data_IF_799308860794
#
_entry.id   IF_799308860794
#
_cell.length_a   1.000
_cell.length_b   1.000
_cell.length_c   1.000
_cell.angle_alpha   90.00
_cell.angle_beta   90.00
_cell.angle_gamma   90.00
#
_symmetry.space_group_name_H-M   'P 1'
#
loop_
_entity.id
_entity.type
_entity.pdbx_description
1 polymer ?
#
# COMPACT_ATOMS: atom_id res chain seq x y z
N UNK A 1 -3.06 24.10 -25.78
CA UNK A 1 -1.91 24.96 -26.07
C UNK A 1 -1.06 25.53 -25.00
N UNK A 2 -1.82 26.18 -23.73
CA UNK A 2 -1.31 26.88 -22.52
C UNK A 2 -0.47 26.07 -21.62
N UNK A 3 -0.47 24.37 -21.16
CA UNK A 3 -0.20 23.50 -20.56
C UNK A 3 1.71 23.20 -21.10
N UNK A 4 1.46 23.07 -22.37
CA UNK A 4 3.32 22.89 -23.45
C UNK A 4 3.91 24.29 -23.14
N UNK A 5 2.92 25.68 -23.09
CA UNK A 5 3.63 26.84 -22.83
C UNK A 5 4.39 26.60 -21.21
N UNK A 6 3.66 26.29 -20.24
CA UNK A 6 3.85 25.94 -18.69
C UNK A 6 4.96 25.18 -19.00
N UNK A 7 4.99 23.99 -19.39
CA UNK A 7 6.05 22.81 -19.01
C UNK A 7 7.26 23.73 -20.25
N UNK A 8 7.54 24.54 -21.14
CA UNK A 8 8.69 24.67 -22.18
C UNK A 8 9.06 26.15 -21.37
N UNK A 9 8.05 27.04 -20.60
CA UNK A 9 8.71 28.08 -19.34
C UNK A 9 9.58 27.42 -18.33
N UNK A 10 9.13 26.55 -17.87
CA UNK A 10 9.51 25.73 -16.71
C UNK A 10 10.83 24.76 -17.19
N UNK A 11 10.71 24.63 -18.46
CA UNK A 11 11.70 23.38 -19.23
C UNK A 11 12.95 24.55 -18.98
N UNK A 12 12.94 25.70 -19.87
CA UNK A 12 13.83 26.60 -19.71
C UNK A 12 14.63 27.28 -18.39
N UNK A 13 13.61 27.31 -17.31
CA UNK A 13 14.30 27.43 -15.72
C UNK A 13 14.92 26.19 -15.33
N UNK A 14 14.23 25.07 -15.70
CA UNK A 14 15.01 24.21 -14.94
C UNK A 14 16.16 23.90 -15.87
N UNK A 15 16.30 23.68 -17.04
CA UNK A 15 17.86 23.69 -18.00
C UNK A 15 18.62 24.88 -17.07
N UNK A 16 17.78 26.31 -16.76
CA UNK A 16 19.24 26.79 -16.26
C UNK A 16 19.26 26.51 -14.69
N UNK A 17 18.76 26.24 -13.75
CA UNK A 17 18.99 25.49 -12.87
C UNK A 17 20.06 24.12 -12.85
N UNK A 18 19.28 23.70 -14.04
CA UNK A 18 20.48 22.11 -14.29
C UNK A 18 22.05 22.43 -14.44
N UNK A 19 22.71 23.91 -14.87
CA UNK A 19 23.62 24.34 -15.36
C UNK A 19 24.20 24.76 -13.72
N UNK A 20 23.47 25.02 -12.80
CA UNK A 20 24.12 25.13 -11.19
C UNK A 20 24.37 23.85 -10.32
N UNK A 21 25.68 23.96 -10.16
CA UNK A 21 25.69 22.71 -8.92
C UNK A 21 25.20 22.83 -8.22
N UNK A 22 24.37 21.80 -7.47
CA UNK A 22 23.46 21.83 -6.30
C UNK A 22 23.66 21.96 -5.28
N UNK A 23 23.61 22.91 -4.30
CA UNK A 23 24.41 23.76 -3.13
C UNK A 23 24.59 22.54 -2.30
N UNK A 24 23.09 21.89 -2.01
CA UNK A 24 22.96 21.00 -0.82
C UNK A 24 22.12 19.83 -1.55
N UNK A 25 22.46 18.56 -0.02
CA UNK A 25 21.03 17.38 -0.84
C UNK A 25 20.02 17.14 0.19
N UNK A 26 18.82 16.96 -0.15
CA UNK A 26 17.95 16.97 0.70
C UNK A 26 17.88 16.51 1.80
N UNK A 27 17.63 16.86 3.25
CA UNK A 27 17.81 16.34 4.37
C UNK A 27 16.65 15.44 4.78
N UNK A 28 17.41 14.28 5.09
CA UNK A 28 16.66 13.18 5.50
C UNK A 28 17.13 12.22 6.80
N UNK A 29 16.17 11.59 7.24
CA UNK A 29 16.03 11.30 8.71
C UNK A 29 16.87 10.00 8.93
N UNK A 30 17.87 9.67 9.58
CA UNK A 30 18.08 8.41 10.14
C UNK A 30 17.39 7.67 11.37
N UNK A 31 16.58 6.86 11.04
CA UNK A 31 15.80 5.96 12.22
C UNK A 31 16.27 5.07 13.31
N UNK A 32 17.59 4.13 12.73
CA UNK A 32 18.35 3.12 12.97
C UNK A 32 16.89 1.88 12.71
N UNK A 33 16.70 1.76 11.88
CA UNK A 33 15.54 0.46 11.51
C UNK A 33 14.81 0.26 12.35
N UNK A 34 14.58 1.78 13.20
CA UNK A 34 13.29 1.75 14.07
C UNK A 34 13.72 1.94 15.21
N UNK A 35 14.84 1.37 15.77
CA UNK A 35 15.92 0.45 16.87
C UNK A 35 15.65 1.62 18.14
N UNK A 36 15.00 2.00 19.45
CA UNK A 36 15.07 2.82 20.27
C UNK A 36 16.54 3.51 20.74
N UNK A 37 17.29 2.16 20.93
CA UNK A 37 18.63 2.50 21.91
C UNK A 37 19.46 2.98 20.51
N UNK A 38 19.25 3.11 19.67
CA UNK A 38 20.17 3.14 18.63
C UNK A 38 19.80 5.50 18.59
N UNK A 39 20.63 5.74 18.49
CA UNK A 39 20.48 7.22 17.80
C UNK A 39 20.24 7.85 16.59
N UNK A 40 18.69 8.63 16.40
CA UNK A 40 17.88 8.74 15.16
C UNK A 40 18.42 10.66 15.15
N UNK A 41 18.38 11.22 13.93
CA UNK A 41 19.06 12.03 13.77
C UNK A 41 18.16 12.62 12.20
N UNK A 42 18.87 13.93 11.89
CA UNK A 42 18.46 14.63 10.56
C UNK A 42 20.14 14.59 9.90
N UNK A 43 20.37 13.78 9.07
CA UNK A 43 21.25 14.43 7.59
C UNK A 43 21.40 15.27 7.24
N UNK A 44 22.21 15.58 6.18
CA UNK A 44 22.25 16.10 4.86
C UNK A 44 23.85 16.56 4.12
N UNK A 45 23.72 16.81 3.65
CA UNK A 45 25.33 17.24 2.78
C UNK A 45 25.31 18.50 2.13
N UNK A 46 26.57 19.49 2.26
CA UNK A 46 26.00 20.76 1.73
C UNK A 46 27.22 20.72 1.11
N UNK A 47 27.46 21.89 -0.32
CA UNK A 47 28.56 21.85 -0.94
C UNK A 47 29.96 23.11 0.02
N UNK A 48 30.87 22.59 0.13
CA UNK A 48 32.03 23.00 0.80
C UNK A 48 32.35 24.42 -0.06
N UNK A 49 32.66 25.48 0.20
CA UNK A 49 32.53 26.94 0.03
C UNK A 49 34.29 26.65 -0.87
N UNK A 50 34.94 26.39 0.39
CA UNK A 50 36.41 25.79 -0.36
C UNK A 50 37.01 24.72 -1.34
N UNK A 51 36.25 23.72 -0.68
CA UNK A 51 36.68 22.44 -1.79
C UNK A 51 36.20 21.91 -3.11
N UNK A 52 34.48 23.25 -3.10
CA UNK A 52 33.72 22.90 -4.13
C UNK A 52 32.76 21.80 -3.91
N UNK A 53 33.40 20.45 -3.18
CA UNK A 53 32.47 19.23 -3.02
C UNK A 53 31.58 18.83 -1.77
N UNK A 54 30.10 18.32 -2.31
CA UNK A 54 29.42 18.07 -1.32
C UNK A 54 29.76 17.10 -0.07
N UNK A 55 30.06 17.89 1.29
CA UNK A 55 30.31 16.80 2.18
C UNK A 55 29.18 16.82 2.81
N UNK A 56 29.18 15.88 3.51
CA UNK A 56 28.18 15.60 4.81
C UNK A 56 28.53 16.11 6.18
N UNK A 57 27.46 17.16 6.04
CA UNK A 57 27.65 17.75 7.43
C UNK A 57 27.28 17.01 8.67
N UNK A 58 27.69 17.55 9.81
CA UNK A 58 27.15 16.84 11.21
C UNK A 58 25.92 16.24 11.14
N UNK A 59 25.52 15.57 11.88
CA UNK A 59 24.26 15.18 12.13
C UNK A 59 23.38 15.85 13.09
N UNK A 60 22.47 15.82 12.98
CA UNK A 60 21.19 16.93 13.82
C UNK A 60 20.67 15.99 14.38
N UNK A 61 20.65 16.20 15.87
CA UNK A 61 20.02 14.93 16.73
C UNK A 61 18.82 15.87 17.40
N UNK A 62 18.83 17.50 17.91
CA UNK A 62 18.05 17.86 18.66
C UNK A 62 17.68 17.03 19.90
N UNK A 63 16.25 17.03 20.20
CA UNK A 63 16.10 16.15 21.48
C UNK A 63 15.22 14.59 21.26
N UNK A 64 15.21 14.74 19.74
CA UNK A 64 14.59 13.37 19.34
C UNK A 64 15.04 11.71 20.67
N UNK A 65 16.63 12.16 21.01
CA UNK A 65 16.58 10.36 21.50
C UNK A 65 16.46 10.52 23.20
N UNK A 66 15.49 11.58 23.57
CA UNK A 66 15.34 12.13 24.69
C UNK A 66 13.99 11.32 24.61
N UNK A 67 12.95 11.30 23.73
CA UNK A 67 11.31 10.67 23.23
C UNK A 67 11.42 9.63 23.60
N UNK A 68 10.69 8.63 24.51
CA UNK A 68 10.43 7.08 24.87
C UNK A 68 9.74 6.53 23.64
N UNK A 69 9.33 7.38 22.91
CA UNK A 69 8.21 6.43 21.78
C UNK A 69 8.48 6.88 20.11
N UNK A 70 8.60 5.93 19.52
CA UNK A 70 8.77 5.97 18.07
C UNK A 70 8.32 7.09 17.48
N UNK A 71 6.89 7.32 17.09
CA UNK A 71 5.55 8.07 17.04
C UNK A 71 6.60 9.80 16.94
N UNK A 72 6.95 9.91 18.31
CA UNK A 72 7.44 11.02 18.68
C UNK A 72 8.80 11.91 18.43
N UNK A 73 9.50 10.67 18.13
CA UNK A 73 10.32 10.52 17.88
C UNK A 73 10.84 11.08 16.41
N UNK A 74 9.79 10.43 14.88
CA UNK A 74 9.81 10.79 14.25
C UNK A 74 9.07 11.92 13.83
N UNK A 75 8.17 12.19 14.89
CA UNK A 75 7.37 13.53 14.74
C UNK A 75 7.83 14.70 14.88
N UNK A 76 8.88 14.76 15.60
CA UNK A 76 10.23 15.78 16.19
C UNK A 76 11.46 15.85 15.37
N UNK A 77 11.91 14.85 14.77
CA UNK A 77 12.81 14.93 13.42
C UNK A 77 11.90 15.43 12.02
N UNK A 78 10.95 14.81 12.01
CA UNK A 78 9.95 15.54 10.32
C UNK A 78 10.06 16.75 10.73
N UNK A 79 9.37 17.83 11.80
CA UNK A 79 10.05 19.30 12.02
C UNK A 79 10.67 19.66 11.95
N UNK A 80 12.24 19.19 12.24
CA UNK A 80 13.31 19.79 12.04
C UNK A 80 13.68 19.12 10.43
N UNK A 81 13.95 18.49 10.47
CA UNK A 81 14.00 17.84 8.67
C UNK A 81 13.42 19.58 7.63
N UNK A 82 11.83 19.66 8.28
CA UNK A 82 11.57 20.90 7.14
C UNK A 82 11.73 21.98 7.31
N UNK A 83 12.26 22.63 8.62
CA UNK A 83 12.85 23.62 8.96
C UNK A 83 14.09 23.52 8.34
N UNK A 84 14.89 22.71 8.47
CA UNK A 84 16.52 23.01 8.09
C UNK A 84 16.53 22.70 6.25
N UNK A 85 15.01 22.02 5.67
CA UNK A 85 15.17 22.35 4.39
C UNK A 85 14.80 23.59 3.99
N UNK A 86 14.09 24.30 4.37
CA UNK A 86 13.35 26.19 4.26
C UNK A 86 14.46 26.50 4.45
N UNK A 87 15.16 26.79 5.58
CA UNK A 87 16.77 27.70 5.91
C UNK A 87 17.82 27.07 4.68
N UNK A 88 17.97 26.18 4.13
CA UNK A 88 19.06 25.57 3.26
C UNK A 88 18.49 25.62 1.88
N UNK A 89 17.46 26.39 1.49
CA UNK A 89 16.73 26.91 0.57
C UNK A 89 16.19 28.13 0.63
N UNK A 90 16.24 29.16 1.81
CA UNK A 90 16.30 30.57 1.86
C UNK A 90 18.12 30.89 2.10
N UNK A 91 18.89 30.07 1.78
CA UNK A 91 20.29 30.43 1.56
C UNK A 91 20.64 30.46 2.48
N UNK A 92 20.66 29.63 3.98
CA UNK A 92 21.69 29.44 5.14
C UNK A 92 22.21 28.96 4.81
N UNK A 93 23.86 28.49 5.38
CA UNK A 93 24.85 27.76 4.83
C UNK A 93 25.29 27.20 6.23
N UNK A 94 25.55 26.17 6.04
CA UNK A 94 26.19 25.63 7.55
C UNK A 94 27.70 26.22 7.87
N UNK A 95 28.04 26.88 7.05
CA UNK A 95 29.54 27.44 7.07
C UNK A 95 29.40 28.86 7.09
N UNK A 96 28.20 29.56 7.51
CA UNK A 96 27.90 30.90 7.13
C UNK A 96 27.13 31.33 9.10
N UNK A 97 27.77 32.50 9.89
CA UNK A 97 26.88 32.88 10.96
C UNK A 97 25.39 32.77 10.54
N UNK A 98 24.48 32.49 10.75
CA UNK A 98 22.83 32.67 10.62
C UNK A 98 23.02 34.60 10.83
N UNK A 99 23.35 35.08 11.54
CA UNK A 99 23.01 36.85 11.51
C UNK A 99 23.72 37.07 10.85
N UNK A 100 25.03 36.74 10.46
CA UNK A 100 25.85 37.48 8.96
C UNK A 100 24.43 37.57 7.12
N UNK A 101 23.98 35.74 7.65
CA UNK A 101 23.11 35.20 6.26
C UNK A 101 22.12 36.39 6.73
N UNK A 102 21.14 36.71 7.88
CA UNK A 102 20.66 37.68 7.49
C UNK A 102 20.46 38.60 7.62
N UNK A 103 21.59 39.57 7.96
CA UNK A 103 22.34 40.55 7.39
C UNK A 103 22.40 40.71 6.15
N UNK A 104 23.03 39.87 5.20
CA UNK A 104 23.30 39.78 3.51
C UNK A 104 21.97 39.61 3.01
N UNK A 105 20.89 38.87 3.66
CA UNK A 105 19.39 38.91 2.85
C UNK A 105 18.60 39.92 3.04
N UNK A 106 18.98 40.30 3.98
CA UNK A 106 18.48 41.97 4.59
C UNK A 106 18.89 43.10 3.57
N UNK A 107 20.32 43.32 3.21
CA UNK A 107 21.23 44.06 2.25
C UNK A 107 21.25 44.27 0.88
N UNK A 108 20.85 42.83 0.67
CA UNK A 108 20.34 42.10 -0.77
C UNK A 108 18.58 42.34 -1.18
N UNK A 109 17.98 42.58 0.01
CA UNK A 109 16.76 43.10 -0.42
C UNK A 109 16.55 44.71 0.01
N UNK A 110 17.41 45.44 0.18
CA UNK A 110 17.82 46.59 0.53
C UNK A 110 18.44 47.11 -0.92
N UNK A 111 19.28 46.28 -1.57
CA UNK A 111 20.00 46.86 -3.06
C UNK A 111 18.92 46.38 -3.97
N UNK A 112 17.93 45.76 -3.56
CA UNK A 112 16.94 45.26 -4.52
C UNK A 112 15.57 46.72 -4.43
N UNK A 113 15.69 47.40 -3.60
CA UNK A 113 14.51 48.72 -3.67
C UNK A 113 15.55 49.75 -4.38
N UNK A 114 16.44 49.92 -4.10
CA UNK A 114 17.03 51.36 -4.66
C UNK A 114 16.98 50.88 -6.42
N UNK A 115 16.92 49.94 -6.93
CA UNK A 115 16.66 49.99 -8.47
C UNK A 115 15.26 49.54 -9.17
N UNK A 116 14.26 50.45 -8.28
CA UNK A 116 12.81 49.81 -8.56
C UNK A 116 12.38 51.29 -9.23
N UNK A 117 13.20 52.56 -10.08
CA UNK A 117 11.95 53.22 -10.96
C UNK A 117 12.11 52.48 -11.83
N UNK A 118 11.04 52.37 -12.67
CA UNK A 118 10.33 51.57 -13.89
C UNK A 118 10.65 49.87 -13.67
N UNK A 119 9.33 49.26 -13.77
CA UNK A 119 9.35 47.65 -13.94
C UNK A 119 9.30 46.83 -12.42
N UNK A 120 7.80 46.83 -12.58
CA UNK A 120 6.89 46.31 -11.85
C UNK A 120 7.41 45.12 -10.93
N UNK A 121 7.31 44.79 -9.64
CA UNK A 121 7.59 44.09 -8.67
C UNK A 121 7.08 42.50 -8.90
N UNK A 122 8.04 41.61 -8.91
CA UNK A 122 7.76 40.48 -8.96
C UNK A 122 7.17 40.11 -7.48
N UNK A 123 6.19 40.02 -7.47
CA UNK A 123 5.76 39.73 -5.85
C UNK A 123 5.62 37.51 -5.71
N UNK A 124 5.68 37.55 -4.91
CA UNK A 124 5.82 35.70 -4.69
C UNK A 124 4.63 36.13 -4.85
N UNK A 125 4.32 35.47 -5.58
CA UNK A 125 2.90 34.75 -6.32
C UNK A 125 2.59 33.71 -5.64
N UNK A 126 1.84 33.69 -4.38
CA UNK A 126 1.31 32.87 -3.90
C UNK A 126 0.38 32.16 -5.33
N UNK A 127 0.25 31.67 -6.07
CA UNK A 127 -0.25 31.21 -7.05
C UNK A 127 -1.58 30.69 -6.13
N UNK A 128 -2.43 31.63 -6.90
CA UNK A 128 -4.06 30.94 -5.86
C UNK A 128 -4.40 29.79 -7.17
N UNK A 129 -4.20 28.44 -6.42
CA UNK A 129 -4.69 27.77 -7.06
C UNK A 129 -6.09 27.47 -6.96
N UNK A 130 -7.13 27.20 -7.81
CA UNK A 130 -8.79 26.57 -7.85
C UNK A 130 -8.40 25.36 -7.26
N UNK A 131 -9.13 24.68 -6.50
CA UNK A 131 -10.03 23.61 -6.09
C UNK A 131 -9.45 22.25 -7.10
N UNK A 132 -9.75 22.81 -7.95
CA UNK A 132 -9.67 21.86 -9.51
C UNK A 132 -8.32 21.69 -9.72
N UNK A 133 -7.15 23.23 -9.88
CA UNK A 133 -6.40 23.04 -10.50
C UNK A 133 -5.08 22.11 -9.36
N UNK A 134 -5.55 22.55 -7.85
CA UNK A 134 -4.97 21.89 -6.99
C UNK A 134 -5.18 20.21 -7.06
N UNK A 135 -6.57 19.71 -6.84
CA UNK A 135 -6.39 18.46 -6.97
C UNK A 135 -6.23 17.58 -7.79
N UNK A 136 -5.69 18.03 -9.35
CA UNK A 136 -5.26 17.74 -10.81
C UNK A 136 -3.98 17.63 -10.66
N UNK A 137 -3.57 18.75 -10.26
CA UNK A 137 -1.50 18.96 -10.02
C UNK A 137 -1.42 17.79 -8.59
N UNK A 138 -1.79 17.36 -7.61
CA UNK A 138 -1.70 16.25 -6.35
C UNK A 138 -1.68 15.18 -7.08
N UNK A 139 -2.78 14.84 -8.06
CA UNK A 139 -3.30 13.39 -8.18
C UNK A 139 -1.90 13.22 -9.45
N UNK A 140 -1.46 14.46 -10.49
CA UNK A 140 -0.42 14.20 -11.65
C UNK A 140 0.79 13.84 -10.83
N UNK A 141 1.22 14.50 -9.67
CA UNK A 141 2.69 14.43 -8.97
C UNK A 141 2.38 12.49 -7.99
N UNK A 142 1.21 12.01 -7.41
CA UNK A 142 1.24 10.95 -6.81
C UNK A 142 1.25 9.61 -7.82
N UNK A 143 0.26 9.83 -8.90
CA UNK A 143 0.09 9.05 -10.00
C UNK A 143 1.78 7.80 -10.40
N UNK A 144 2.52 8.95 -10.73
CA UNK A 144 3.40 7.98 -11.16
C UNK A 144 3.65 6.87 -10.24
N UNK A 145 4.25 7.42 -8.96
CA UNK A 145 4.70 6.75 -7.93
C UNK A 145 3.57 5.22 -7.46
N UNK A 146 2.41 5.03 -7.88
CA UNK A 146 1.35 4.20 -7.69
C UNK A 146 1.19 3.12 -9.62
N UNK A 147 1.43 1.59 -7.93
CA UNK A 147 1.03 0.39 -9.01
C UNK A 147 -0.44 1.02 -9.98
N UNK A 148 -0.13 0.65 -10.93
CA UNK A 148 -1.34 0.43 -11.93
C UNK A 148 -2.95 0.25 -11.51
N UNK A 149 -2.88 -0.70 -10.43
CA UNK A 149 -4.40 -0.60 -10.02
C UNK A 149 -4.36 0.16 -8.74
N UNK A 150 -3.42 0.66 -7.78
CA UNK A 150 -3.71 1.77 -7.33
C UNK A 150 -3.94 2.61 -7.60
N UNK A 151 -3.17 3.25 -9.16
CA UNK A 151 -3.61 4.17 -9.62
C UNK A 151 -5.05 4.48 -10.14
N UNK A 152 -5.62 2.77 -10.83
CA UNK A 152 -6.80 3.10 -11.43
C UNK A 152 -8.11 3.80 -9.92
N UNK A 153 -7.44 2.66 -8.89
CA UNK A 153 -8.58 3.43 -7.66
C UNK A 153 -8.99 4.36 -7.92
N UNK A 154 -7.79 4.91 -6.94
CA UNK A 154 -7.29 6.37 -6.31
C UNK A 154 -7.63 7.58 -7.62
N UNK A 155 -7.83 7.10 -8.92
CA UNK A 155 -8.21 8.05 -9.85
C UNK A 155 -9.86 7.91 -10.28
N UNK A 156 -10.14 6.62 -9.86
CA UNK A 156 -11.86 6.63 -9.78
C UNK A 156 -12.00 7.44 -8.99
N UNK A 157 -11.59 6.98 -7.40
CA UNK A 157 -12.20 8.42 -6.14
C UNK A 157 -11.89 9.66 -6.61
N UNK A 158 -11.23 9.81 -6.61
CA UNK A 158 -10.33 11.42 -7.11
C UNK A 158 -11.94 12.01 -8.33
N UNK A 159 -12.20 11.10 -9.07
CA UNK A 159 -12.89 11.75 -10.42
C UNK A 159 -14.02 12.20 -9.29
N UNK A 160 -14.75 10.92 -9.04
CA UNK A 160 -16.22 11.03 -7.94
C UNK A 160 -15.80 12.18 -7.24
N UNK A 161 -14.86 12.71 -6.58
CA UNK A 161 -14.98 13.69 -5.63
C UNK A 161 -14.62 15.17 -7.01
N UNK A 162 -14.59 14.91 -7.44
CA UNK A 162 -14.15 16.44 -8.70
C UNK A 162 -15.75 16.58 -9.00
N UNK A 163 -16.30 15.27 -9.84
CA UNK A 163 -17.58 15.38 -9.83
C UNK A 163 -18.59 16.10 -8.60
N UNK A 164 -18.49 15.55 -7.36
CA UNK A 164 -19.30 16.15 -6.43
C UNK A 164 -19.20 17.61 -6.27
N UNK A 165 -17.45 17.81 -6.07
CA UNK A 165 -17.38 19.53 -6.02
C UNK A 165 -17.97 20.25 -6.77
N UNK A 166 -18.08 19.92 -8.31
CA UNK A 166 -18.75 20.53 -9.55
C UNK A 166 -20.21 20.65 -9.60
N UNK A 167 -20.82 19.81 -8.97
CA UNK A 167 -22.35 19.81 -8.74
C UNK A 167 -22.79 20.74 -7.29
N UNK A 168 -21.81 21.03 -6.37
CA UNK A 168 -21.99 21.90 -5.43
C UNK A 168 -21.22 23.28 -5.86
N UNK A 169 -20.52 23.37 -7.10
CA UNK A 169 -20.17 24.75 -7.13
C UNK A 169 -18.96 25.17 -6.44
N UNK A 170 -18.20 24.16 -5.84
CA UNK A 170 -16.66 23.84 -4.91
C UNK A 170 -15.58 24.05 -5.37
N UNK A 171 -15.70 23.38 -7.19
CA UNK A 171 -13.87 23.07 -7.91
C UNK A 171 -13.52 24.46 -8.46
N UNK A 172 -13.97 25.43 -8.53
CA UNK A 172 -14.07 26.58 -8.86
C UNK A 172 -13.60 27.72 -8.04
N UNK A 173 -13.54 27.52 -6.82
CA UNK A 173 -13.11 28.51 -5.70
C UNK A 173 -11.56 28.00 -5.25
N UNK A 174 -10.87 28.88 -3.97
CA UNK A 174 -9.67 28.70 -4.36
C UNK A 174 -9.33 27.67 -3.21
N UNK A 175 -8.58 26.92 -3.27
CA UNK A 175 -8.31 25.81 -2.17
C UNK A 175 -8.07 25.97 -0.97
N UNK A 176 -7.74 27.25 -0.85
CA UNK A 176 -7.83 27.68 1.22
C UNK A 176 -9.19 28.03 1.54
N UNK A 177 -10.19 27.80 0.68
CA UNK A 177 -11.98 28.02 1.60
C UNK A 177 -12.42 26.37 1.54
N UNK A 178 -11.81 25.48 0.59
CA UNK A 178 -12.20 24.19 1.33
C UNK A 178 -12.28 23.56 2.49
N UNK A 179 -12.87 23.61 3.21
CA UNK A 179 -12.58 23.08 4.52
C UNK A 179 -13.19 21.50 4.86
N UNK A 180 -13.08 20.91 5.94
CA UNK A 180 -13.07 19.70 6.04
C UNK A 180 -14.85 19.04 6.43
N UNK A 181 -15.43 20.03 6.27
CA UNK A 181 -16.91 20.04 6.62
C UNK A 181 -17.44 19.38 4.66
N UNK A 182 -16.97 20.08 4.00
CA UNK A 182 -17.25 19.41 2.60
C UNK A 182 -16.62 17.95 2.31
N UNK A 183 -15.76 17.82 2.20
CA UNK A 183 -15.25 16.09 2.44
C UNK A 183 -16.08 15.29 3.39
N UNK A 184 -16.59 15.98 4.77
CA UNK A 184 -17.05 15.49 5.04
C UNK A 184 -18.74 15.06 4.56
N UNK A 185 -19.25 15.97 4.31
CA UNK A 185 -20.58 15.81 3.13
C UNK A 185 -20.42 14.96 2.35
N UNK A 186 -19.11 15.31 1.30
CA UNK A 186 -18.90 14.32 0.13
C UNK A 186 -19.04 12.86 0.70
N UNK A 187 -18.11 12.28 1.67
CA UNK A 187 -17.71 11.11 2.23
C UNK A 187 -19.54 10.80 2.95
N UNK A 188 -20.69 11.80 3.42
CA UNK A 188 -21.90 11.33 3.65
C UNK A 188 -23.13 11.04 2.59
N UNK A 189 -22.30 11.32 1.25
CA UNK A 189 -23.41 11.71 -0.10
C UNK A 189 -23.06 10.47 -0.75
N UNK A 190 -21.35 9.71 -0.60
CA UNK A 190 -21.67 8.47 -1.13
C UNK A 190 -22.52 7.31 -1.35
N UNK A 191 -22.67 7.11 -2.40
CA UNK A 191 -23.84 6.23 -3.07
C UNK A 191 -23.29 4.73 -3.85
N UNK A 192 -23.98 3.41 -3.65
CA UNK A 192 -23.73 2.31 -4.39
C UNK A 192 -23.89 2.79 -5.57
N UNK A 193 -22.94 2.03 -6.64
CA UNK A 193 -23.71 1.94 -8.25
C UNK A 193 -24.53 0.91 -8.14
N UNK A 194 -26.00 1.26 -8.90
CA UNK A 194 -26.50 0.42 -8.89
C UNK A 194 -26.17 -1.42 -10.32
N UNK A 195 -26.54 -2.53 -9.81
CA UNK A 195 -26.32 -3.52 -10.75
C UNK A 195 -27.29 -3.68 -11.83
N UNK A 196 -27.01 -3.65 -13.32
CA UNK A 196 -28.46 -3.93 -13.97
C UNK A 196 -29.42 -4.52 -13.66
N UNK A 197 -29.55 -5.45 -13.31
CA UNK A 197 -30.93 -6.18 -12.44
C UNK A 197 -31.46 -5.24 -11.11
N UNK A 198 -30.44 -4.25 -10.31
CA UNK A 198 -30.99 -3.24 -9.48
C UNK A 198 -31.80 -2.28 -10.24
N UNK A 199 -31.23 -1.72 -11.01
CA UNK A 199 -31.59 -0.59 -12.05
C UNK A 199 -33.73 -1.07 -12.83
N UNK A 200 -32.93 -1.73 -13.21
CA UNK A 200 -34.21 -2.61 -13.58
C UNK A 200 -35.57 -2.54 -12.87
N UNK A 201 -34.99 -2.99 -11.82
CA UNK A 201 -36.12 -3.22 -10.50
C UNK A 201 -36.54 -2.17 -9.72
N UNK A 202 -35.94 -1.08 -10.05
CA UNK A 202 -36.03 0.44 -9.70
C UNK A 202 -35.62 0.22 -8.19
N UNK A 203 -34.56 -0.25 -7.87
CA UNK A 203 -34.54 -0.35 -6.30
C UNK A 203 -33.71 0.84 -5.74
N UNK A 204 -33.96 1.02 -4.22
CA UNK A 204 -33.28 2.48 -3.87
C UNK A 204 -31.79 2.49 -3.87
N UNK A 205 -31.38 3.54 -4.29
CA UNK A 205 -29.85 4.13 -4.26
C UNK A 205 -29.36 3.55 -2.67
N UNK A 206 -28.80 1.92 -2.41
CA UNK A 206 -28.03 1.95 -1.34
C UNK A 206 -26.68 3.34 -1.36
N UNK A 207 -26.47 3.79 0.60
CA UNK A 207 -24.98 4.27 0.39
C UNK A 207 -23.89 3.23 0.45
N UNK A 208 -22.81 3.77 0.41
CA UNK A 208 -21.39 2.76 0.60
C UNK A 208 -21.36 2.40 2.02
N UNK A 209 -20.94 1.16 1.81
CA UNK A 209 -20.14 0.72 3.09
C UNK A 209 -19.12 1.49 3.85
N UNK A 210 -18.98 1.64 4.96
CA UNK A 210 -18.62 2.25 5.80
C UNK A 210 -16.61 1.80 5.47
N UNK A 211 -16.11 1.21 5.20
CA UNK A 211 -14.84 0.22 4.90
C UNK A 211 -14.72 1.53 2.60
N UNK A 212 -15.40 1.07 2.89
CA UNK A 212 -15.73 1.89 1.11
C UNK A 212 -15.13 3.57 1.64
N UNK A 213 -16.09 3.52 2.43
CA UNK A 213 -16.44 5.49 3.01
C UNK A 213 -14.66 5.63 3.18
N UNK A 214 -13.99 4.80 4.12
CA UNK A 214 -12.94 5.00 4.68
C UNK A 214 -11.84 5.01 3.70
N UNK A 215 -12.20 4.27 2.58
CA UNK A 215 -10.64 4.33 1.34
C UNK A 215 -10.88 5.37 0.61
N UNK A 216 -12.06 6.24 0.15
CA UNK A 216 -12.49 7.47 -0.30
C UNK A 216 -11.77 8.14 0.55
N UNK A 217 -11.88 8.42 1.84
CA UNK A 217 -10.91 9.53 3.07
C UNK A 217 -9.39 9.26 2.75
N UNK A 218 -9.11 8.04 2.61
CA UNK A 218 -7.75 7.47 2.40
C UNK A 218 -7.19 8.11 1.29
N UNK A 219 -7.51 7.52 0.52
CA UNK A 219 -7.57 8.39 -1.29
C UNK A 219 -6.91 10.09 -1.11
N UNK A 220 -8.11 10.61 -0.70
CA UNK A 220 -8.13 11.64 -0.35
C UNK A 220 -7.11 12.48 0.60
N UNK A 221 -6.95 11.73 1.90
CA UNK A 221 -6.10 11.98 2.35
C UNK A 221 -4.82 12.19 1.69
N UNK A 222 -4.61 11.28 0.84
CA UNK A 222 -2.73 10.58 0.15
C UNK A 222 -2.55 12.70 -0.57
N UNK A 223 -4.04 12.84 -1.06
CA UNK A 223 -3.71 13.87 -2.51
C UNK A 223 -3.63 15.38 -1.38
N UNK A 224 -4.40 15.56 -0.45
CA UNK A 224 -4.02 16.82 0.26
C UNK A 224 -2.87 16.47 1.00
N UNK A 225 -2.05 15.30 1.31
CA UNK A 225 -0.86 15.28 1.95
C UNK A 225 0.02 15.97 0.92
N UNK A 226 0.13 15.56 -0.86
CA UNK A 226 0.63 16.28 -1.76
C UNK A 226 0.61 17.95 -1.71
N UNK A 227 -0.80 18.43 -1.48
CA UNK A 227 -1.09 19.51 -1.18
C UNK A 227 0.24 20.32 -0.32
N UNK A 228 -0.30 19.44 0.90
CA UNK A 228 0.99 19.94 2.19
C UNK A 228 2.27 20.01 1.82
N UNK A 229 2.91 19.21 0.95
CA UNK A 229 3.97 19.25 1.27
C UNK A 229 4.83 19.60 0.16
N UNK A 230 3.73 20.31 -0.59
CA UNK A 230 4.04 21.27 -1.91
C UNK A 230 3.91 22.32 -1.49
N UNK A 231 3.37 22.72 -0.33
CA UNK A 231 2.78 24.38 0.68
C UNK A 231 1.69 24.92 -0.12
N UNK A 232 0.90 24.32 -0.91
CA UNK A 232 -0.23 24.78 -1.41
C UNK A 232 -1.65 24.52 -0.87
N UNK A 233 -1.39 24.09 0.64
CA UNK A 233 -2.39 24.77 1.52
C UNK A 233 -1.12 24.11 2.77
N UNK A 234 -1.39 24.53 3.59
CA UNK A 234 -1.24 25.10 5.13
C UNK A 234 -1.09 23.33 5.70
N UNK A 235 -2.04 22.58 6.25
CA UNK A 235 -2.07 22.11 6.49
C UNK A 235 -2.86 20.48 5.76
N UNK A 236 -3.00 19.43 5.49
CA UNK A 236 -3.82 18.04 5.54
C UNK A 236 -4.82 18.08 6.65
N UNK A 237 -6.15 18.83 6.27
CA UNK A 237 -7.08 19.23 7.23
C UNK A 237 -8.16 17.77 7.10
N UNK A 238 -7.72 16.01 5.76
CA UNK A 238 -8.57 15.48 5.82
C UNK A 238 -8.28 14.01 7.08
N UNK A 239 -6.88 14.67 7.24
CA UNK A 239 -6.78 13.06 8.27
C UNK A 239 -7.55 13.35 9.76
N UNK A 240 -7.98 15.07 9.77
CA UNK A 240 -8.82 14.81 11.21
C UNK A 240 -10.02 14.52 11.26
N UNK A 241 -10.50 13.66 10.10
CA UNK A 241 -11.84 13.34 9.53
C UNK A 241 -11.49 11.94 10.24
N UNK A 242 -12.76 11.69 11.36
CA UNK A 242 -12.44 10.27 11.95
C UNK A 242 -13.17 8.72 11.00
N UNK A 243 -12.41 8.34 10.88
CA UNK A 243 -12.40 6.62 10.38
C UNK A 243 -14.02 6.06 10.74
N UNK A 244 -14.89 5.65 9.80
CA UNK A 244 -15.81 4.96 10.58
C UNK A 244 -15.68 3.58 10.74
N UNK A 245 -16.32 2.92 11.85
CA UNK A 245 -16.21 1.69 12.54
C UNK A 245 -16.32 0.37 11.02
N UNK A 246 -15.65 -0.36 11.17
CA UNK A 246 -15.65 -1.41 10.07
C UNK A 246 -15.87 -2.66 10.64
N UNK A 247 -17.27 -3.64 10.28
CA UNK A 247 -17.03 -5.09 10.90
C UNK A 247 -16.44 -6.20 9.64
N UNK A 248 -15.59 -6.21 9.52
CA UNK A 248 -15.59 -6.93 7.97
C UNK A 248 -15.83 -8.24 8.35
N UNK A 249 -16.49 -8.96 7.29
CA UNK A 249 -16.68 -10.16 7.14
C UNK A 249 -15.37 -11.25 6.36
N UNK A 250 -15.14 -11.93 7.64
CA UNK A 250 -13.89 -12.90 7.36
C UNK A 250 -14.00 -14.25 6.70
N UNK A 251 -12.88 -14.61 5.71
CA UNK A 251 -13.15 -16.15 5.13
C UNK A 251 -13.16 -17.03 6.66
N UNK A 252 -13.65 -18.12 6.24
CA UNK A 252 -13.36 -19.44 7.56
C UNK A 252 -13.01 -20.56 7.05
N UNK A 253 -12.22 -21.18 7.46
CA UNK A 253 -11.60 -22.31 7.12
C UNK A 253 -12.55 -23.66 6.68
N UNK A 254 -12.60 -24.45 5.78
CA UNK A 254 -13.18 -25.37 5.61
C UNK A 254 -13.46 -26.39 6.66
N UNK A 255 -13.98 -27.05 7.00
CA UNK A 255 -14.21 -28.23 8.29
C UNK A 255 -13.69 -29.67 7.28
N UNK A 256 -13.64 -30.49 7.92
CA UNK A 256 -12.84 -31.93 7.70
C UNK A 256 -13.81 -32.60 6.73
N UNK A 257 -15.29 -32.62 7.01
CA UNK A 257 -16.08 -33.15 5.97
C UNK A 257 -16.24 -32.02 4.93
N UNK A 258 -16.36 -30.91 4.68
CA UNK A 258 -16.15 -29.76 3.36
C UNK A 258 -15.05 -29.97 3.15
N UNK A 259 -13.68 -30.25 3.48
CA UNK A 259 -12.39 -30.72 2.34
C UNK A 259 -12.60 -31.68 1.72
N UNK A 260 -13.71 -32.72 2.18
CA UNK A 260 -13.52 -34.30 1.40
C UNK A 260 -14.41 -34.23 0.58
N UNK A 261 -15.82 -32.63 0.46
CA UNK A 261 -16.90 -32.85 -0.23
C UNK A 261 -16.14 -32.07 -1.38
N UNK A 262 -15.60 -31.22 -1.08
CA UNK A 262 -14.99 -30.16 -1.73
C UNK A 262 -13.96 -31.06 -2.75
N UNK A 263 -12.69 -32.20 -2.06
CA UNK A 263 -12.13 -33.09 -3.01
C UNK A 263 -12.98 -33.76 -4.11
N UNK A 264 -13.76 -34.50 -3.89
CA UNK A 264 -14.32 -35.36 -4.09
C UNK A 264 -15.40 -35.04 -5.50
N UNK A 265 -16.02 -33.69 -5.52
CA UNK A 265 -16.36 -32.96 -6.12
C UNK A 265 -15.36 -32.80 -7.54
N UNK A 266 -14.45 -31.83 -6.77
CA UNK A 266 -12.98 -31.17 -7.94
C UNK A 266 -12.48 -32.56 -8.70
N UNK A 267 -12.40 -33.55 -8.07
CA UNK A 267 -12.03 -34.84 -8.75
C UNK A 267 -12.60 -35.52 -9.62
N UNK A 268 -14.06 -35.32 -9.66
CA UNK A 268 -14.84 -35.42 -10.63
C UNK A 268 -15.61 -34.22 -11.76
N UNK A 269 -15.49 -33.10 -11.06
CA UNK A 269 -16.09 -32.45 -12.20
C UNK A 269 -14.80 -30.82 -12.34
N UNK A 270 -13.67 -30.77 -11.75
CA UNK A 270 -12.71 -29.79 -12.29
C UNK A 270 -11.33 -30.06 -11.41
N UNK A 271 -10.59 -31.27 -11.60
CA UNK A 271 -9.39 -31.72 -10.92
C UNK A 271 -8.63 -30.53 -11.66
N UNK A 272 -8.46 -29.54 -12.33
CA UNK A 272 -7.31 -28.67 -12.61
C UNK A 272 -7.57 -27.45 -11.35
N UNK A 273 -8.40 -27.38 -11.15
CA UNK A 273 -9.02 -26.27 -10.20
C UNK A 273 -8.41 -27.29 -8.61
N UNK A 274 -8.66 -28.11 -8.60
CA UNK A 274 -7.84 -29.19 -7.24
C UNK A 274 -6.45 -28.68 -7.24
N UNK A 275 -5.55 -28.71 -8.41
CA UNK A 275 -4.19 -28.60 -8.17
C UNK A 275 -4.04 -27.10 -7.44
N UNK A 276 -4.93 -25.85 -8.85
CA UNK A 276 -4.96 -24.54 -8.00
C UNK A 276 -4.88 -24.89 -6.63
N UNK A 277 -5.69 -25.01 -6.17
CA UNK A 277 -5.99 -25.11 -4.46
C UNK A 277 -5.24 -25.73 -3.89
N UNK A 278 -4.41 -27.04 -4.64
CA UNK A 278 -2.80 -27.82 -4.07
C UNK A 278 -2.19 -26.75 -3.48
N UNK A 279 -1.80 -26.05 -4.85
CA UNK A 279 -0.60 -24.76 -4.90
C UNK A 279 -0.39 -23.80 -3.66
N UNK A 280 -2.04 -23.13 -3.45
CA UNK A 280 -2.35 -22.93 -2.50
C UNK A 280 -2.35 -23.17 -0.83
N UNK A 281 -2.60 -24.68 -0.39
CA UNK A 281 -2.59 -25.27 0.88
C UNK A 281 -0.80 -25.55 0.88
N UNK A 282 -0.40 -26.18 0.19
CA UNK A 282 1.08 -27.07 0.25
C UNK A 282 2.60 -25.90 0.09
N UNK A 283 2.14 -24.86 -0.69
CA UNK A 283 3.20 -23.64 -0.94
C UNK A 283 2.87 -22.42 -0.40
N UNK A 284 1.56 -22.49 0.73
CA UNK A 284 0.64 -21.46 1.09
C UNK A 284 1.41 -19.96 0.14
N UNK A 285 0.67 -20.36 -1.58
CA UNK A 285 0.68 -19.36 -2.16
C UNK A 285 -0.92 -18.91 -1.94
N UNK A 286 -0.34 -16.71 -2.11
CA UNK A 286 -1.97 -16.28 -2.16
C UNK A 286 -2.44 -16.87 -3.94
N UNK A 287 -3.54 -16.54 -3.71
CA UNK A 287 -4.73 -16.91 -5.57
C UNK A 287 -3.67 -16.50 -6.57
N UNK A 288 -3.17 -14.83 -6.15
CA UNK A 288 -2.48 -13.94 -7.29
C UNK A 288 -0.87 -14.28 -7.79
N UNK A 289 -0.79 -15.22 -6.52
CA UNK A 289 0.84 -15.86 -6.66
C UNK A 289 0.97 -17.07 -7.42
N UNK A 290 -0.27 -17.76 -7.23
CA UNK A 290 -0.50 -19.14 -8.06
C UNK A 290 -0.81 -18.59 -9.71
N UNK A 291 -1.54 -17.52 -9.75
CA UNK A 291 -1.67 -17.18 -10.85
C UNK A 291 -0.03 -16.34 -11.66
N UNK A 292 0.69 -15.90 -10.48
CA UNK A 292 1.81 -15.47 -11.59
C UNK A 292 2.78 -16.71 -11.39
N UNK A 293 2.65 -17.50 -10.92
CA UNK A 293 4.14 -18.77 -11.56
C UNK A 293 4.13 -19.31 -12.63
N UNK A 294 5.48 -19.22 -13.52
CA UNK A 294 5.76 -19.84 -14.68
C UNK A 294 6.47 -21.10 -14.58
N UNK A 295 6.57 -21.94 -15.55
CA UNK A 295 7.29 -23.18 -15.34
C UNK A 295 9.15 -22.98 -15.19
N UNK A 296 9.32 -21.97 -15.85
CA UNK A 296 10.71 -21.72 -15.24
C UNK A 296 11.11 -21.10 -13.45
N UNK A 297 9.86 -20.86 -12.87
CA UNK A 297 9.58 -20.77 -11.40
C UNK A 297 9.81 -22.15 -10.53
N UNK A 298 10.17 -22.86 -11.55
CA UNK A 298 10.00 -24.14 -10.93
C UNK A 298 11.57 -25.34 -10.55
N UNK A 299 11.91 -25.66 -9.71
CA UNK A 299 13.26 -25.84 -9.72
C UNK A 299 13.23 -27.35 -9.00
N UNK A 300 12.34 -28.53 -9.65
CA UNK A 300 12.63 -29.92 -9.38
C UNK A 300 13.50 -30.23 -8.62
N UNK A 301 14.65 -29.87 -9.04
CA UNK A 301 16.30 -30.60 -8.82
C UNK A 301 16.77 -30.20 -7.27
N UNK A 302 16.50 -28.89 -7.04
CA UNK A 302 16.67 -28.38 -5.65
C UNK A 302 15.32 -28.24 -4.78
N UNK A 303 14.53 -28.44 -5.70
CA UNK A 303 13.16 -28.52 -4.79
C UNK A 303 12.36 -27.02 -4.38
N UNK A 304 12.72 -25.91 -5.28
CA UNK A 304 12.83 -24.98 -5.25
C UNK A 304 11.82 -24.28 -6.01
N UNK A 305 10.81 -23.57 -5.55
CA UNK A 305 9.37 -22.51 -6.35
C UNK A 305 9.68 -20.76 -5.90
N UNK A 306 10.40 -20.35 -7.29
CA UNK A 306 10.67 -19.01 -6.49
C UNK A 306 9.37 -17.97 -7.20
N UNK A 307 8.72 -17.26 -5.60
CA UNK A 307 7.32 -17.11 -5.70
C UNK A 307 7.25 -15.32 -6.04
N UNK A 308 7.26 -15.14 -7.71
CA UNK A 308 7.33 -13.31 -7.15
C UNK A 308 6.40 -12.44 -6.70
N UNK A 309 6.27 -11.55 -5.80
CA UNK A 309 5.78 -10.44 -5.01
C UNK A 309 5.34 -9.42 -5.70
N UNK A 310 4.47 -8.41 -5.79
CA UNK A 310 4.30 -7.49 -6.35
C UNK A 310 5.41 -5.72 -5.62
N UNK A 311 5.95 -6.22 -4.71
CA UNK A 311 6.21 -4.63 -3.81
C UNK A 311 7.41 -5.48 -2.96
N UNK A 312 7.72 -6.99 -3.22
CA UNK A 312 9.03 -7.63 -1.97
C UNK A 312 9.50 -8.30 -3.07
N UNK A 313 10.46 -8.02 -1.98
CA UNK A 313 11.92 -9.58 -2.82
C UNK A 313 11.43 -10.96 -3.47
N UNK A 314 11.73 -11.43 -4.64
CA UNK A 314 11.67 -13.09 -4.46
C UNK A 314 11.52 -13.72 -3.48
N UNK A 315 10.44 -14.22 -3.29
CA UNK A 315 10.47 -15.90 -2.28
C UNK A 315 10.97 -16.80 -2.94
N UNK A 316 11.63 -17.24 -2.07
CA UNK A 316 11.64 -18.98 -2.47
C UNK A 316 10.92 -19.69 -1.24
N UNK A 317 9.70 -20.93 -1.33
CA UNK A 317 9.40 -22.04 -1.40
C UNK A 317 9.90 -23.21 -1.62
N UNK A 318 10.11 -24.15 -0.11
CA UNK A 318 10.16 -25.22 -0.66
C UNK A 318 9.04 -25.62 -1.27
N UNK A 319 9.51 -26.71 -2.51
CA UNK A 319 8.30 -27.93 -3.07
C UNK A 319 8.57 -29.74 -1.99
N UNK A 320 7.22 -29.34 -1.61
CA UNK A 320 7.02 -30.74 -0.53
C UNK A 320 7.04 -31.90 -0.97
N UNK A 321 6.93 -32.68 -0.82
CA UNK A 321 6.74 -34.00 -1.51
C UNK A 321 5.52 -34.62 -2.35
N UNK A 322 4.25 -33.95 -1.71
CA UNK A 322 3.28 -34.53 -1.75
C UNK A 322 2.91 -32.94 -3.57
N UNK A 323 3.65 -31.95 -3.27
CA UNK A 323 3.76 -31.00 -4.00
C UNK A 323 4.50 -31.20 -5.43
N UNK A 324 5.75 -31.81 -5.15
CA UNK A 324 6.37 -32.35 -6.22
C UNK A 324 5.92 -33.57 -6.74
N UNK A 325 4.79 -34.42 -6.31
CA UNK A 325 4.34 -35.59 -7.07
C UNK A 325 2.97 -34.81 -8.19
N UNK A 326 2.30 -33.40 -7.67
CA UNK A 326 1.19 -33.04 -8.77
C UNK A 326 2.27 -32.32 -9.65
N UNK A 327 3.63 -31.82 -9.76
CA UNK A 327 4.10 -30.96 -10.42
C UNK A 327 4.42 -31.74 -11.47
N UNK A 328 5.43 -33.10 -11.16
CA UNK A 328 5.97 -34.24 -12.52
C UNK A 328 4.60 -34.80 -12.93
N UNK A 329 3.24 -34.46 -12.26
CA UNK A 329 2.36 -35.06 -13.44
C UNK A 329 1.74 -34.48 -14.26
N UNK A 330 2.35 -32.55 -14.45
CA UNK A 330 2.32 -31.65 -15.27
C UNK A 330 3.07 -32.15 -16.46
N UNK A 331 3.94 -32.58 -16.31
CA UNK A 331 5.33 -33.00 -17.43
C UNK A 331 5.66 -31.31 -17.96
N UNK A 332 6.31 -30.30 -17.12
CA UNK A 332 6.63 -29.08 -17.56
C UNK A 332 7.88 -29.08 -18.43
N UNK A 333 8.30 -30.19 -18.82
CA UNK A 333 9.17 -30.26 -19.67
C UNK A 333 8.62 -30.09 -21.34
N UNK A 334 7.56 -30.07 -21.24
CA UNK A 334 7.14 -29.71 -22.71
C UNK A 334 6.36 -28.63 -22.93
N UNK A 335 6.51 -27.85 -22.00
CA UNK A 335 6.43 -26.33 -22.14
C UNK A 335 7.18 -25.22 -21.78
N UNK A 336 7.19 -24.09 -22.32
CA UNK A 336 7.99 -22.97 -22.61
C UNK A 336 8.68 -22.73 -20.98
N UNK A 337 9.24 -22.09 -21.05
CA UNK A 337 9.96 -21.64 -19.74
C UNK A 337 8.96 -20.12 -18.89
N UNK A 338 8.11 -19.42 -20.02
CA UNK A 338 7.65 -18.23 -19.67
C UNK A 338 6.13 -18.51 -19.43
N UNK A 339 5.64 -19.77 -20.19
CA UNK A 339 4.53 -20.30 -19.94
C UNK A 339 3.66 -19.87 -18.67
N UNK A 340 2.78 -19.20 -18.07
CA UNK A 340 1.63 -19.43 -17.20
C UNK A 340 1.63 -20.91 -16.45
N UNK A 341 2.10 -21.25 -15.06
CA UNK A 341 1.95 -22.30 -14.96
C UNK A 341 0.36 -22.91 -14.79
N UNK A 342 -0.38 -22.45 -14.16
CA UNK A 342 -1.51 -22.60 -13.94
C UNK A 342 -2.46 -21.95 -14.93
N UNK A 343 -3.41 -22.22 -15.56
CA UNK A 343 -4.29 -21.36 -16.81
C UNK A 343 -5.39 -21.44 -17.01
N UNK A 344 -6.58 -20.71 -17.70
CA UNK A 344 -7.59 -21.12 -18.23
C UNK A 344 -7.58 -22.43 -19.57
N UNK A 345 -6.53 -22.79 -19.61
CA UNK A 345 -6.92 -23.87 -20.62
C UNK A 345 -6.29 -25.18 -20.24
N UNK A 346 -6.41 -25.29 -18.57
CA UNK A 346 -6.01 -26.69 -18.05
C UNK A 346 -4.55 -26.84 -18.24
N UNK A 347 -3.57 -25.91 -18.27
CA UNK A 347 -2.38 -26.73 -18.94
C UNK A 347 -1.44 -25.75 -18.60
N UNK A 348 -0.01 -25.80 -18.48
CA UNK A 348 0.85 -24.25 -18.92
C UNK A 348 0.54 -23.95 -19.89
N UNK A 349 0.20 -22.66 -20.24
CA UNK A 349 0.24 -21.81 -21.42
C UNK A 349 0.47 -20.12 -21.63
N UNK A 350 0.98 -19.55 -22.58
CA UNK A 350 1.02 -17.93 -22.57
C UNK A 350 0.00 -17.62 -22.53
N UNK A 351 -0.48 -17.09 -21.09
CA UNK A 351 -1.27 -16.19 -20.67
C UNK A 351 -1.11 -14.99 -20.37
N UNK A 352 -0.33 -13.76 -21.16
CA UNK A 352 -0.53 -12.38 -20.93
C UNK A 352 -1.63 -11.31 -20.89
N UNK A 353 -2.18 -11.36 -19.64
CA UNK A 353 -3.28 -10.44 -19.37
C UNK A 353 -3.60 -10.00 -17.94
N UNK A 354 -4.51 -9.27 -17.58
CA UNK A 354 -4.56 -8.49 -16.40
C UNK A 354 -4.29 -9.75 -15.45
N UNK A 355 -3.61 -9.39 -13.97
CA UNK A 355 -4.00 -10.90 -13.34
C UNK A 355 -5.08 -10.57 -12.32
N UNK A 356 -5.86 -9.62 -12.24
CA UNK A 356 -7.15 -9.17 -11.79
C UNK A 356 -8.39 -10.95 -12.49
N UNK A 357 -8.18 -10.54 -13.70
CA UNK A 357 -8.87 -11.18 -14.68
C UNK A 357 -8.38 -12.79 -14.26
N UNK A 358 -7.36 -12.87 -14.55
CA UNK A 358 -7.22 -14.57 -13.92
C UNK A 358 -7.29 -15.00 -12.72
N UNK A 359 -7.78 -13.97 -11.64
CA UNK A 359 -7.69 -14.70 -10.39
C UNK A 359 -9.53 -14.83 -10.63
N UNK A 360 -10.17 -13.70 -11.01
CA UNK A 360 -11.21 -13.97 -11.15
C UNK A 360 -11.72 -15.43 -12.02
N UNK A 361 -11.18 -15.66 -13.19
CA UNK A 361 -11.53 -16.88 -13.23
C UNK A 361 -11.40 -17.84 -12.65
N UNK A 362 -10.32 -18.26 -11.87
CA UNK A 362 -10.43 -19.20 -10.90
C UNK A 362 -11.41 -19.38 -9.54
N UNK A 363 -11.87 -18.38 -9.07
CA UNK A 363 -12.88 -17.76 -8.68
C UNK A 363 -13.77 -17.99 -8.96
N UNK A 364 -14.14 -17.56 -10.39
CA UNK A 364 -15.66 -18.27 -10.73
C UNK A 364 -15.69 -19.10 -11.27
N UNK A 365 -14.48 -20.22 -11.11
CA UNK A 365 -14.86 -21.66 -10.97
C UNK A 365 -14.99 -22.09 -9.41
N UNK A 366 -14.51 -21.51 -8.41
CA UNK A 366 -14.86 -22.03 -6.80
C UNK A 366 -15.68 -21.24 -6.80
N UNK A 367 -16.75 -20.68 -7.34
CA UNK A 367 -18.52 -20.50 -7.63
C UNK A 367 -19.04 -21.15 -7.82
N UNK A 368 -18.76 -22.27 -8.61
CA UNK A 368 -19.64 -23.53 -9.58
C UNK A 368 -19.41 -24.19 -8.02
N UNK A 369 -18.13 -25.04 -7.49
CA UNK A 369 -18.15 -25.74 -6.17
C UNK A 369 -18.97 -25.37 -4.73
N UNK A 370 -19.00 -23.95 -4.45
CA UNK A 370 -19.93 -23.71 -3.77
C UNK A 370 -21.44 -23.60 -3.82
N UNK A 371 -21.77 -23.24 -5.02
CA UNK A 371 -23.14 -23.78 -5.75
C UNK A 371 -23.61 -25.13 -5.43
N UNK A 372 -22.56 -25.92 -6.06
CA UNK A 372 -23.09 -27.58 -5.84
C UNK A 372 -23.08 -28.22 -4.30
N UNK A 373 -22.34 -27.32 -3.73
CA UNK A 373 -21.91 -28.19 -2.02
C UNK A 373 -22.95 -27.18 -1.09
N UNK A 374 -23.49 -25.67 -1.46
CA UNK A 374 -24.21 -25.33 -0.68
C UNK A 374 -23.40 -24.33 0.33
N UNK A 375 -22.07 -24.38 -0.05
CA UNK A 375 -21.11 -23.07 0.52
C UNK A 375 -21.56 -21.98 0.90
N UNK A 376 -21.66 -21.42 2.23
CA UNK A 376 -22.00 -20.21 2.52
C UNK A 376 -20.96 -19.04 1.75
N UNK A 377 -21.33 -17.49 1.98
CA UNK A 377 -20.67 -16.42 1.56
C UNK A 377 -18.94 -16.18 2.07
N UNK A 378 -19.51 -16.92 3.10
CA UNK A 378 -17.37 -17.11 3.87
C UNK A 378 -16.27 -17.59 3.40
N UNK A 379 -17.03 -18.42 2.62
CA UNK A 379 -16.14 -19.49 2.06
C UNK A 379 -15.84 -19.17 0.86
N UNK A 380 -14.54 -19.31 0.20
CA UNK A 380 -13.90 -18.85 -0.76
C UNK A 380 -12.54 -19.41 -0.96
N UNK A 381 -11.79 -19.32 -2.44
CA UNK A 381 -10.25 -19.87 -2.25
C UNK A 381 -9.43 -19.41 -1.72
N UNK A 382 -9.35 -18.68 -0.60
CA UNK A 382 -8.81 -18.34 0.14
C UNK A 382 -8.62 -19.06 1.78
N UNK A 383 -10.03 -19.51 1.64
CA UNK A 383 -10.55 -20.40 2.50
C UNK A 383 -9.24 -21.73 2.68
N UNK A 384 -8.92 -22.12 1.75
CA UNK A 384 -8.32 -23.06 1.45
C UNK A 384 -6.77 -22.75 2.16
N UNK A 385 -5.77 -21.98 2.30
CA UNK A 385 -5.05 -21.35 3.21
C UNK A 385 -5.65 -21.32 4.63
N UNK A 386 -6.50 -20.96 4.99
CA UNK A 386 -6.91 -20.84 6.14
C UNK A 386 -7.36 -22.49 6.84
N UNK A 387 -7.54 -23.04 6.44
CA UNK A 387 -7.79 -24.76 6.28
C UNK A 387 -6.27 -25.49 6.72
N UNK A 388 -5.55 -25.33 5.47
CA UNK A 388 -3.92 -25.41 5.87
C UNK A 388 -3.00 -24.93 6.71
N UNK A 389 -3.51 -23.75 7.34
CA UNK A 389 -2.65 -23.16 8.59
C UNK A 389 -3.29 -23.42 9.76
N UNK A 390 -4.30 -24.21 9.82
CA UNK A 390 -5.03 -24.37 10.69
C UNK A 390 -4.93 -26.32 11.13
N UNK A 391 -4.68 -26.97 9.66
CA UNK A 391 -4.15 -28.29 10.26
C UNK A 391 -2.87 -27.88 10.59
N UNK A 392 -1.98 -27.53 9.93
CA UNK A 392 -1.14 -27.46 10.72
C UNK A 392 -0.41 -26.76 11.73
N UNK A 393 -0.77 -26.03 12.18
CA UNK A 393 -1.10 -25.63 13.66
C UNK A 393 -1.23 -26.30 14.78
N UNK A 394 -2.58 -27.15 14.43
CA UNK A 394 -3.28 -28.41 15.18
C UNK A 394 -2.13 -29.62 15.38
N UNK A 395 -2.03 -29.82 13.94
CA UNK A 395 -0.77 -30.67 14.23
C UNK A 395 0.61 -30.73 14.83
N UNK A 396 1.12 -29.90 14.74
CA UNK A 396 2.46 -29.63 15.59
C UNK A 396 2.11 -29.28 16.82
N UNK A 397 0.67 -28.60 17.48
CA UNK A 397 0.32 -28.93 19.29
C UNK A 397 0.29 -30.38 19.34
N UNK A 398 -0.21 -31.10 18.50
CA UNK A 398 -0.36 -32.68 18.65
C UNK A 398 0.91 -33.19 18.60
N UNK A 399 2.14 -32.91 18.27
CA UNK A 399 3.24 -33.47 18.66
C UNK A 399 4.55 -32.68 19.73
N UNK A 400 3.42 -32.34 20.63
CA UNK A 400 3.54 -31.81 21.68
C UNK A 400 4.35 -30.73 21.96
N UNK A 401 4.42 -29.80 20.73
CA UNK A 401 4.95 -28.17 20.84
C UNK A 401 4.13 -27.99 21.24
N UNK A 402 4.98 -26.45 22.88
CA UNK A 402 4.15 -25.69 22.65
C UNK A 402 3.64 -24.76 21.64
N UNK A 403 2.37 -23.67 22.41
CA UNK A 403 2.08 -22.83 20.95
C UNK A 403 3.28 -21.35 20.53
N UNK A 404 4.32 -21.17 21.40
CA UNK A 404 5.46 -20.52 21.00
C UNK A 404 6.34 -21.42 19.90
N UNK A 405 6.73 -22.74 20.36
CA UNK A 405 7.28 -23.45 19.27
C UNK A 405 6.58 -24.01 18.06
N UNK A 406 5.43 -23.95 18.22
CA UNK A 406 3.69 -24.08 17.02
C UNK A 406 4.36 -23.37 16.12
N UNK A 407 4.21 -21.57 16.55
CA UNK A 407 3.86 -20.24 16.05
C UNK A 407 5.37 -20.22 14.99
N UNK A 408 6.38 -20.42 15.76
CA UNK A 408 7.80 -20.37 15.06
C UNK A 408 8.21 -20.91 14.23
N UNK A 409 7.49 -22.84 14.19
CA UNK A 409 7.95 -23.56 12.87
C UNK A 409 6.49 -22.95 11.81
N UNK A 410 5.09 -22.37 11.89
CA UNK A 410 4.41 -21.89 11.41
C UNK A 410 4.52 -21.19 10.47
N UNK A 411 5.50 -19.99 11.36
CA UNK A 411 5.77 -18.79 10.78
C UNK A 411 6.60 -18.74 9.58
N UNK A 412 7.96 -19.54 9.37
CA UNK A 412 8.58 -20.33 8.18
C UNK A 412 7.78 -21.19 6.75
N UNK A 413 6.71 -21.82 7.61
CA UNK A 413 5.83 -22.18 6.25
C UNK A 413 4.85 -21.24 5.67
N UNK A 414 4.60 -20.29 6.39
CA UNK A 414 3.49 -19.70 6.23
C UNK A 414 3.91 -18.25 6.04
N UNK A 415 4.92 -17.94 5.78
CA UNK A 415 5.57 -16.66 5.08
C UNK A 415 5.20 -15.57 5.95
N UNK A 416 5.03 -15.46 7.35
CA UNK A 416 4.15 -14.44 8.35
C UNK A 416 5.63 -13.90 8.70
N UNK A 417 5.05 -12.38 8.57
CA UNK A 417 6.87 -11.29 8.86
C UNK A 417 7.11 -11.34 10.43
N UNK A 418 5.97 -11.54 10.78
CA UNK A 418 6.18 -11.29 12.26
C UNK A 418 5.20 -12.68 13.22
N UNK A 419 5.68 -13.22 14.77
CA UNK A 419 4.47 -13.40 15.47
C UNK A 419 3.22 -13.24 15.50
N UNK A 420 3.49 -11.72 16.05
CA UNK A 420 2.32 -11.42 16.19
C UNK A 420 1.07 -11.61 14.94
N UNK A 421 1.59 -11.33 14.14
CA UNK A 421 0.94 -11.22 12.94
C UNK A 421 0.07 -12.68 12.25
N UNK A 422 1.07 -13.48 13.12
CA UNK A 422 0.28 -15.21 13.01
C UNK A 422 -0.49 -15.62 13.90
N UNK A 423 -0.01 -14.76 15.24
CA UNK A 423 -1.13 -15.32 15.60
C UNK A 423 -2.72 -14.37 16.47
N UNK A 424 -2.23 -13.52 15.75
CA UNK A 424 -3.94 -12.45 14.90
C UNK A 424 -4.39 -13.65 14.12
N UNK A 425 -3.88 -13.39 13.26
CA UNK A 425 -4.08 -14.13 11.84
C UNK A 425 -4.86 -15.44 12.43
N UNK A 426 -4.15 -16.40 13.18
CA UNK A 426 -4.86 -17.78 13.82
C UNK A 426 -6.52 -17.47 14.24
N UNK A 427 -6.32 -16.74 15.45
CA UNK A 427 -7.41 -16.34 15.87
C UNK A 427 -8.37 -16.26 15.10
N UNK A 428 -8.06 -15.57 14.27
CA UNK A 428 -9.04 -14.52 13.56
C UNK A 428 -9.75 -15.75 12.57
N UNK A 429 -9.22 -17.08 12.68
CA UNK A 429 -9.59 -17.86 11.44
C UNK A 429 -10.08 -18.80 12.58
N UNK A 430 -10.02 -19.16 13.83
CA UNK A 430 -10.47 -20.09 14.98
C UNK A 430 -9.59 -20.95 15.10
N UNK A 431 -8.12 -21.07 14.65
CA UNK A 431 -7.66 -22.09 14.94
C UNK A 431 -6.81 -22.14 16.51
N UNK A 432 -6.79 -20.91 17.52
CA UNK A 432 -6.67 -21.16 18.74
C UNK A 432 -7.68 -21.57 19.18
N UNK A 433 -8.71 -22.20 19.33
CA UNK A 433 -9.86 -22.42 19.75
C UNK A 433 -9.01 -23.41 21.24
N UNK A 434 -9.63 -23.40 22.37
CA UNK A 434 -8.76 -24.01 23.22
C UNK A 434 -9.80 -25.39 23.33
N UNK A 435 -8.94 -27.07 23.63
CA UNK A 435 -9.76 -27.98 24.04
C UNK A 435 -10.93 -27.77 24.84
N UNK A 436 -11.65 -28.63 24.41
CA UNK A 436 -12.81 -28.68 25.37
C UNK A 436 -12.15 -29.03 27.03
N UNK A 437 -12.74 -27.85 28.18
CA UNK A 437 -12.59 -27.71 29.26
C UNK A 437 -13.60 -28.14 30.40
N UNK A 438 -14.30 -28.50 29.42
CA UNK A 438 -15.62 -29.34 30.46
C UNK A 438 -15.07 -29.57 31.80
N UNK A 439 -14.39 -30.67 31.97
CA UNK A 439 -13.85 -30.93 33.02
C UNK A 439 -12.72 -30.22 33.69
N UNK A 440 -12.49 -29.09 33.80
CA UNK A 440 -11.98 -28.63 34.75
C UNK A 440 -13.24 -27.64 35.27
N UNK A 441 -14.68 -27.46 35.03
CA UNK A 441 -15.93 -26.83 35.48
C UNK A 441 -15.68 -27.63 37.17
N UNK A 442 -15.86 -26.63 38.02
CA UNK A 442 -16.10 -27.14 39.59
C UNK A 442 -17.60 -26.62 40.11
N UNK A 443 -18.53 -26.18 39.29
CA UNK A 443 -20.27 -25.76 39.20
C UNK A 443 -20.85 -26.93 38.52
N UNK A 444 -22.06 -27.05 38.66
CA UNK A 444 -23.11 -27.21 37.63
C UNK A 444 -24.20 -26.33 38.11
N UNK A 445 -24.86 -25.92 36.59
CA UNK A 445 -25.71 -24.99 36.69
C UNK A 445 -27.44 -25.86 36.55
#
# INVERSE_FOLDING_TARGET
>A
MHILELIKKNEYETAYDLKKLKQFSEPKIYTGKGDLSKRWYVYFSYRNPATGKLERQPPIYGEANKLKNKTDRLSYLSTIRKVLHRMLKEGYSPFEDARETDKRLAEESKAASTKKQSNKRVQSQHQSYTVKQAMEFALAQKQPSWSKRTASTFTGHYNKFMQWLEGNKLSSLDISELKKRDVSLFLNTLKKSQTKKEKLANAPIEVVSPKTKNNYKATLSILFSQLEDDEIIPYNFVEKIKNVKTKPKKNKPFSKEQIIAIREYLDKNDPYLRVFMQFMSYAFLRNIEVCRLQVKDIDLKAKRLYVRSKTSPLAVVPIIGELENIIRRMNLERYAPTDYLITRKNEPFAWDIDENTKTKHFAARFRKVKKALGLGADYTLYSTRHTAATNLYNHLLSEGNSEEEALMKLMQITRHKSKAGLKNYLREIGATLPKDYGDMYTIEF
#
